data_IF_294123014641
#
_entry.id   IF_294123014641
#
_cell.length_a   1.000
_cell.length_b   1.000
_cell.length_c   1.000
_cell.angle_alpha   90.00
_cell.angle_beta   90.00
_cell.angle_gamma   90.00
#
_symmetry.space_group_name_H-M   'P 1'
#
loop_
_entity.id
_entity.type
_entity.pdbx_description
1 polymer ?
#
# COMPACT_ATOMS: atom_id res chain seq x y z
N UNK A 1 6.88 6.25 -22.46
CA UNK A 1 5.40 5.96 -22.54
C UNK A 1 4.65 6.93 -22.25
N UNK A 2 3.59 7.21 -22.60
CA UNK A 2 2.58 8.27 -21.77
C UNK A 2 2.50 8.06 -20.02
N UNK A 3 2.61 6.93 -19.54
CA UNK A 3 2.52 6.69 -18.80
C UNK A 3 4.17 6.52 -17.72
N UNK A 4 4.73 6.38 -18.14
CA UNK A 4 6.16 6.61 -17.57
C UNK A 4 6.44 8.03 -17.55
N UNK A 5 5.84 9.02 -18.32
CA UNK A 5 6.15 10.56 -18.10
C UNK A 5 5.09 11.18 -16.65
N UNK A 6 3.79 10.57 -16.82
CA UNK A 6 3.27 10.62 -15.98
C UNK A 6 3.78 10.67 -14.14
N UNK A 7 4.43 8.94 -14.76
CA UNK A 7 5.22 8.96 -12.96
C UNK A 7 6.35 9.45 -13.17
N UNK A 8 7.22 10.05 -14.50
CA UNK A 8 8.47 11.19 -14.29
C UNK A 8 7.72 12.21 -13.20
N UNK A 9 6.61 13.07 -13.96
CA UNK A 9 5.93 14.46 -13.49
C UNK A 9 5.74 14.28 -11.74
N UNK A 10 5.24 12.84 -11.67
CA UNK A 10 4.54 12.50 -10.18
C UNK A 10 5.94 12.50 -9.49
N UNK A 11 7.14 11.77 -9.33
CA UNK A 11 8.33 11.89 -9.42
C UNK A 11 9.40 13.42 -8.63
N UNK A 12 9.02 13.87 -9.71
CA UNK A 12 9.38 15.55 -9.14
C UNK A 12 8.42 15.87 -7.86
N UNK A 13 7.18 16.00 -7.70
CA UNK A 13 6.56 16.36 -7.09
C UNK A 13 7.14 15.75 -5.34
N UNK A 14 7.30 14.80 -5.33
CA UNK A 14 8.37 13.32 -4.67
C UNK A 14 9.69 14.29 -3.92
N UNK A 15 10.12 14.65 -5.20
CA UNK A 15 11.66 15.32 -5.29
C UNK A 15 11.35 17.05 -4.25
N UNK A 16 10.51 17.37 -4.64
CA UNK A 16 9.74 18.69 -4.16
C UNK A 16 9.25 18.79 -2.97
N UNK A 17 8.84 17.24 -2.19
CA UNK A 17 9.04 17.35 -0.34
C UNK A 17 7.45 17.15 -0.90
N UNK A 18 6.36 17.60 -1.86
CA UNK A 18 4.69 17.72 -2.14
C UNK A 18 4.39 16.59 -1.92
N UNK A 19 4.83 15.51 -2.40
CA UNK A 19 4.38 13.91 -2.30
C UNK A 19 5.31 13.25 -0.96
N UNK A 20 4.52 12.14 -0.91
CA UNK A 20 5.32 11.35 0.44
C UNK A 20 5.38 10.13 -0.35
N UNK A 21 5.68 9.85 -1.76
CA UNK A 21 5.38 8.42 -2.45
C UNK A 21 4.77 8.39 -3.52
N UNK A 22 5.16 7.17 -4.29
CA UNK A 22 4.73 7.13 -5.67
C UNK A 22 3.60 6.07 -5.50
N UNK A 23 2.39 5.81 -6.57
CA UNK A 23 1.17 4.93 -6.88
C UNK A 23 1.77 4.69 -8.35
N UNK A 24 1.46 3.20 -8.47
CA UNK A 24 1.48 2.39 -9.98
C UNK A 24 1.13 0.90 -9.65
N UNK A 25 1.20 0.29 -10.88
CA UNK A 25 0.57 -0.78 -10.28
C UNK A 25 0.39 -1.65 -12.03
N UNK A 26 -0.23 -2.85 -11.94
CA UNK A 26 -0.56 -3.75 -13.15
C UNK A 26 -1.65 -3.83 -12.64
N UNK A 27 -2.68 -4.68 -14.33
CA UNK A 27 -4.21 -4.97 -14.08
C UNK A 27 -4.01 -6.24 -12.92
N UNK A 28 -5.13 -5.87 -12.26
CA UNK A 28 -5.47 -7.31 -11.58
C UNK A 28 -7.14 -8.05 -12.56
N UNK A 29 -7.33 -7.86 -13.77
CA UNK A 29 -8.41 -8.46 -14.58
C UNK A 29 -7.44 -9.30 -15.36
N UNK A 30 -7.91 -10.29 -16.71
CA UNK A 30 -7.15 -10.78 -17.59
C UNK A 30 -6.67 -9.74 -18.99
N UNK A 31 -5.49 -9.54 -18.97
CA UNK A 31 -5.20 -8.95 -20.36
C UNK A 31 -4.33 -9.65 -21.24
N UNK A 32 -3.96 -9.09 -22.23
CA UNK A 32 -2.98 -9.52 -23.01
C UNK A 32 -1.71 -9.60 -22.78
N UNK A 33 -0.59 -10.67 -23.01
CA UNK A 33 0.36 -10.90 -22.61
C UNK A 33 1.13 -9.43 -23.24
N UNK A 34 0.86 -9.00 -24.31
CA UNK A 34 0.99 -7.19 -24.57
C UNK A 34 0.92 -6.26 -23.05
N UNK A 35 0.05 -6.46 -22.96
CA UNK A 35 -0.67 -5.17 -22.13
C UNK A 35 0.13 -5.77 -20.99
N UNK A 36 0.09 -7.27 -20.24
CA UNK A 36 0.52 -7.11 -19.14
C UNK A 36 2.53 -6.68 -19.20
N UNK A 37 3.39 -7.30 -20.35
CA UNK A 37 4.27 -7.49 -20.02
C UNK A 37 4.50 -5.43 -20.58
N UNK A 38 3.78 -4.92 -21.05
CA UNK A 38 3.81 -2.95 -21.11
C UNK A 38 3.40 -2.83 -19.37
N UNK A 39 2.52 -3.09 -18.59
CA UNK A 39 2.41 -2.60 -16.92
C UNK A 39 3.52 -3.18 -16.72
N UNK A 40 3.98 -4.29 -17.14
CA UNK A 40 5.18 -4.57 -15.46
C UNK A 40 6.84 -3.60 -16.10
N UNK A 41 6.61 -2.83 -17.46
CA UNK A 41 7.55 -1.89 -17.81
C UNK A 41 7.53 -0.73 -17.12
N UNK A 42 6.23 -0.56 -16.83
CA UNK A 42 5.54 0.76 -16.62
C UNK A 42 5.39 0.61 -14.78
N UNK A 43 5.75 -1.00 -14.33
CA UNK A 43 6.03 -0.89 -12.71
C UNK A 43 7.28 -0.78 -12.27
N UNK A 44 8.17 -1.64 -13.01
CA UNK A 44 9.71 -1.42 -12.72
C UNK A 44 9.89 0.12 -13.22
N UNK A 45 9.79 0.96 -14.36
CA UNK A 45 9.90 2.30 -13.77
C UNK A 45 9.69 3.13 -12.40
N UNK A 46 8.46 2.78 -12.42
CA UNK A 46 8.20 3.25 -10.71
C UNK A 46 8.90 3.13 -9.72
N UNK A 47 9.01 1.45 -9.22
CA UNK A 47 10.40 0.75 -8.22
C UNK A 47 11.63 1.70 -8.77
N UNK A 48 11.80 1.89 -10.16
CA UNK A 48 13.12 2.70 -10.17
C UNK A 48 13.56 3.97 -9.74
N UNK A 49 12.27 4.93 -9.96
CA UNK A 49 12.09 5.94 -9.31
C UNK A 49 11.33 6.67 -8.08
N UNK A 50 11.44 5.27 -7.16
CA UNK A 50 10.77 5.36 -5.84
C UNK A 50 12.01 4.96 -5.05
N UNK A 51 13.14 3.88 -5.93
CA UNK A 51 14.45 3.61 -5.10
C UNK A 51 15.25 5.03 -5.47
N UNK A 52 15.24 5.26 -6.56
CA UNK A 52 16.39 6.71 -6.44
C UNK A 52 15.41 8.14 -5.48
N UNK A 53 14.82 8.32 -5.09
CA UNK A 53 14.17 8.95 -4.61
C UNK A 53 13.67 8.81 -2.76
N UNK A 54 13.88 7.26 -2.84
CA UNK A 54 14.00 7.00 -1.23
C UNK A 54 12.59 7.00 -0.45
N UNK A 55 11.80 6.74 -1.36
CA UNK A 55 10.72 7.09 -0.97
C UNK A 55 9.34 5.83 -1.14
N UNK A 56 8.47 5.63 -0.68
CA UNK A 56 7.74 4.05 -0.69
C UNK A 56 6.94 3.99 -2.25
N UNK A 57 6.43 3.20 -2.20
CA UNK A 57 5.80 2.88 -3.37
C UNK A 57 4.49 2.08 -3.05
N UNK A 58 3.60 2.71 -3.46
CA UNK A 58 2.00 1.46 -2.98
C UNK A 58 1.63 0.73 -4.48
N UNK A 59 1.08 0.01 -4.98
CA UNK A 59 1.11 -1.17 -5.91
C UNK A 59 -0.37 -1.24 -6.40
N UNK A 60 -1.36 -1.27 -7.00
CA UNK A 60 -2.08 -1.89 -7.30
C UNK A 60 -1.72 -2.99 -8.33
N UNK A 61 -2.26 -4.16 -7.99
CA UNK A 61 -1.88 -5.35 -8.89
C UNK A 61 -2.92 -6.51 -8.41
N UNK A 62 -2.90 -7.69 -9.35
CA UNK A 62 -3.30 -8.80 -8.95
C UNK A 62 -3.71 -9.18 -7.91
N UNK A 63 -5.23 -10.21 -7.75
CA UNK A 63 -5.13 -10.98 -6.06
C UNK A 63 -3.51 -11.37 -6.27
N UNK A 64 -3.16 -12.04 -5.12
CA UNK A 64 -2.10 -12.78 -4.73
C UNK A 64 -1.29 -12.11 -4.41
N UNK A 65 0.15 -12.83 -4.01
CA UNK A 65 0.83 -12.46 -3.21
C UNK A 65 1.96 -11.38 -3.70
N UNK A 66 2.01 -11.18 -5.08
CA UNK A 66 2.32 -10.51 -6.46
C UNK A 66 4.18 -10.72 -5.70
N UNK A 67 4.58 -12.19 -5.48
CA UNK A 67 6.30 -12.46 -4.70
C UNK A 67 7.08 -11.52 -6.23
N UNK A 68 6.80 -11.83 -7.22
CA UNK A 68 7.85 -11.48 -8.37
C UNK A 68 7.99 -10.23 -8.41
N UNK A 69 7.43 -9.36 -7.53
CA UNK A 69 7.77 -7.55 -7.45
C UNK A 69 8.74 -7.44 -6.51
N UNK A 70 9.22 -8.59 -5.65
CA UNK A 70 10.25 -8.38 -4.74
C UNK A 70 11.65 -8.35 -5.54
N UNK A 71 11.25 -9.54 -6.55
CA UNK A 71 12.90 -9.03 -7.23
C UNK A 71 12.95 -7.86 -8.40
N UNK A 72 11.82 -7.59 -8.93
CA UNK A 72 11.63 -6.49 -9.57
C UNK A 72 12.15 -5.05 -8.57
N UNK A 73 11.67 -5.05 -7.33
CA UNK A 73 12.33 -4.05 -6.21
C UNK A 73 13.85 -3.98 -6.40
N UNK A 74 14.66 -5.07 -6.23
CA UNK A 74 15.89 -5.16 -5.85
C UNK A 74 16.22 -5.60 -7.09
N UNK A 75 15.61 -5.83 -8.38
CA UNK A 75 16.62 -5.28 -9.14
C UNK A 75 16.39 -3.82 -9.53
N UNK A 76 16.11 -2.74 -9.32
CA UNK A 76 15.37 -1.29 -9.12
C UNK A 76 16.13 -0.83 -7.95
N UNK A 77 17.00 -1.59 -7.41
CA UNK A 77 17.48 -0.82 -6.09
C UNK A 77 16.52 -0.25 -4.85
N UNK A 78 15.36 -0.94 -5.05
CA UNK A 78 14.66 0.05 -3.84
C UNK A 78 14.55 -1.02 -2.87
N UNK A 79 14.09 -0.59 -1.98
CA UNK A 79 13.60 -1.15 -0.78
C UNK A 79 12.83 -2.61 -0.60
N UNK A 80 12.97 -3.52 -0.49
CA UNK A 80 11.61 -3.93 -0.71
C UNK A 80 10.00 -4.04 0.39
N UNK A 81 10.59 -3.67 1.54
CA UNK A 81 9.73 -3.44 3.21
C UNK A 81 9.04 -2.21 2.51
N UNK A 82 9.00 -1.06 1.61
CA UNK A 82 8.48 0.17 1.06
C UNK A 82 8.02 0.07 -0.24
N UNK A 83 8.10 -1.35 -0.97
CA UNK A 83 6.80 -1.56 -1.75
C UNK A 83 5.59 -2.50 -0.71
N UNK A 84 4.30 -1.30 -0.96
CA UNK A 84 2.97 -1.16 -0.32
C UNK A 84 2.56 -2.16 -1.46
N UNK A 85 1.78 -3.19 -0.99
CA UNK A 85 0.76 -3.89 -1.49
C UNK A 85 -0.89 -3.46 -1.41
N UNK A 86 -1.23 -2.73 -1.98
CA UNK A 86 -2.76 -2.36 -1.72
C UNK A 86 -3.57 -3.69 -1.97
N UNK A 87 -4.45 -3.60 -0.94
CA UNK A 87 -5.11 -4.80 -1.21
C UNK A 87 -4.33 -5.99 -0.69
N UNK A 88 -3.42 -6.03 0.12
CA UNK A 88 -2.92 -7.17 0.46
C UNK A 88 -3.59 -8.77 1.07
N UNK A 89 -3.12 -9.64 0.54
CA UNK A 89 -3.58 -10.90 1.12
C UNK A 89 -2.47 -11.41 1.95
N UNK A 90 -3.19 -11.88 3.26
CA UNK A 90 -2.39 -12.62 4.19
C UNK A 90 -0.59 -13.14 3.53
N UNK A 91 -0.30 -13.88 2.21
CA UNK A 91 0.74 -14.34 1.68
C UNK A 91 1.23 -13.60 1.29
N UNK A 92 1.41 -11.76 0.69
CA UNK A 92 2.17 -11.37 0.14
C UNK A 92 3.14 -10.98 0.92
N UNK A 93 4.95 -11.12 0.13
CA UNK A 93 5.96 -10.79 0.68
C UNK A 93 6.77 -9.46 1.03
N UNK A 94 5.26 -8.51 0.46
CA UNK A 94 5.50 -7.19 0.13
C UNK A 94 4.74 -6.51 1.55
N UNK A 95 5.12 -5.06 2.43
CA UNK A 95 4.17 -4.62 3.14
C UNK A 95 3.13 -4.72 2.80
N UNK A 96 2.52 -5.58 3.44
CA UNK A 96 0.78 -5.82 3.18
C UNK A 96 -0.14 -4.23 3.57
N UNK A 97 -0.82 -3.55 2.77
CA UNK A 97 -1.80 -2.77 3.30
C UNK A 97 -2.97 -3.21 2.86
N UNK A 98 -3.62 -3.78 4.23
CA UNK A 98 -4.87 -4.55 4.31
C UNK A 98 -6.51 -3.52 4.88
N UNK A 99 -7.50 -4.49 3.94
CA UNK A 99 -8.56 -3.59 4.53
C UNK A 99 -9.47 -3.88 5.99
N UNK A 100 -10.22 -2.89 6.74
CA UNK A 100 -10.90 -3.03 7.90
C UNK A 100 -11.74 -4.44 8.37
N UNK A 101 -11.60 -5.56 7.00
CA UNK A 101 -12.70 -6.31 7.25
C UNK A 101 -11.76 -7.81 7.02
N UNK A 102 -10.53 -7.97 6.98
CA UNK A 102 -10.06 -9.14 6.84
C UNK A 102 -9.71 -10.15 7.96
N UNK A 103 -10.60 -11.62 7.69
CA UNK A 103 -10.71 -12.53 8.76
C UNK A 103 -9.26 -12.75 9.79
N UNK A 104 -8.01 -12.33 9.02
CA UNK A 104 -6.63 -12.54 9.35
C UNK A 104 -6.14 -11.82 10.55
N UNK A 105 -6.81 -10.31 10.41
CA UNK A 105 -6.77 -9.13 11.25
C UNK A 105 -6.23 -9.26 12.63
N UNK A 106 -7.40 -10.49 13.68
CA UNK A 106 -7.22 -10.89 14.90
C UNK A 106 -5.41 -11.66 15.17
N UNK A 107 -5.50 -12.35 14.37
CA UNK A 107 -4.10 -13.23 14.61
C UNK A 107 -2.63 -12.06 13.91
N UNK A 108 -2.97 -11.37 13.37
CA UNK A 108 -2.06 -10.36 12.96
C UNK A 108 -1.73 -9.33 13.78
N UNK A 109 -2.57 -8.52 14.44
CA UNK A 109 -2.21 -8.12 16.02
C UNK A 109 -1.32 -8.62 16.81
N UNK A 110 -2.33 -10.17 17.62
CA UNK A 110 -1.60 -11.17 18.43
C UNK A 110 -0.02 -11.09 18.22
N UNK A 111 0.15 -11.53 16.97
CA UNK A 111 1.57 -11.90 16.39
C UNK A 111 2.63 -10.96 16.47
N UNK A 112 1.90 -9.96 16.76
CA UNK A 112 2.96 -8.32 16.45
C UNK A 112 3.28 -7.98 14.75
N UNK A 113 2.48 -8.32 13.91
CA UNK A 113 2.89 -7.83 12.70
C UNK A 113 2.55 -7.27 12.25
N UNK A 114 3.41 -6.37 11.05
CA UNK A 114 3.66 -5.38 10.72
C UNK A 114 3.30 -5.18 9.00
N UNK A 115 2.15 -4.15 9.27
CA UNK A 115 0.96 -4.17 8.27
C UNK A 115 0.73 -2.39 8.53
N UNK A 116 0.14 -1.80 6.86
CA UNK A 116 -1.16 -0.85 6.90
C UNK A 116 -2.25 -0.89 6.69
N UNK A 117 -3.56 -0.39 7.30
CA UNK A 117 -4.25 -0.54 7.13
C UNK A 117 -5.06 0.54 6.16
N UNK A 118 -6.07 0.22 5.35
CA UNK A 118 -6.59 1.08 4.31
C UNK A 118 -8.32 1.13 4.14
N UNK A 119 -9.15 2.05 4.51
CA UNK A 119 -10.69 2.23 3.54
C UNK A 119 -10.24 1.71 1.96
N UNK A 120 -9.49 2.25 1.25
CA UNK A 120 -10.17 2.38 -0.16
C UNK A 120 -10.85 3.00 -1.05
N UNK A 121 -11.54 4.34 -0.10
CA UNK A 121 -12.58 5.11 -0.06
C UNK A 121 -12.35 5.68 -1.62
N UNK A 122 -13.39 5.09 -2.45
CA UNK A 122 -13.74 6.34 -3.34
C UNK A 122 -14.72 7.12 -3.47
N UNK A 123 -14.15 8.21 -3.40
CA UNK A 123 -14.73 9.84 -3.18
C UNK A 123 -15.76 10.05 -4.76
N UNK A 124 -16.95 8.71 -4.90
CA UNK A 124 -17.45 9.60 -6.11
C UNK A 124 -19.07 9.30 -5.20
N UNK A 125 -19.90 10.25 -5.91
CA UNK A 125 -21.12 11.02 -5.66
C UNK A 125 -21.87 10.07 -5.66
N UNK A 126 -21.96 9.75 -7.37
CA UNK A 126 -23.00 8.56 -7.75
C UNK A 126 -23.25 7.69 -7.26
N UNK A 127 -21.86 6.74 -6.73
CA UNK A 127 -21.90 5.84 -6.05
C UNK A 127 -21.93 5.55 -4.47
N UNK A 128 -22.60 6.21 -3.39
CA UNK A 128 -22.73 6.30 -2.18
C UNK A 128 -22.48 4.63 -1.39
N UNK A 129 -21.27 5.07 -0.63
CA UNK A 129 -21.36 3.34 -0.05
C UNK A 129 -20.88 2.07 -1.14
N UNK A 130 -20.33 2.35 -2.08
CA UNK A 130 -19.96 1.25 -3.06
C UNK A 130 -18.64 0.67 -2.90
N UNK A 131 -18.00 1.55 -1.96
CA UNK A 131 -16.63 1.18 -1.09
C UNK A 131 -16.67 1.37 0.41
N UNK A 132 -16.10 0.74 1.09
CA UNK A 132 -15.50 1.31 2.13
C UNK A 132 -15.52 2.94 2.74
N UNK A 133 -16.42 3.04 3.21
CA UNK A 133 -15.93 4.86 4.30
C UNK A 133 -14.83 4.84 4.89
N UNK A 134 -14.52 6.06 5.05
CA UNK A 134 -13.17 6.44 6.06
C UNK A 134 -13.69 6.38 7.15
N UNK A 135 -14.07 6.00 7.73
CA UNK A 135 -14.76 5.56 9.24
C UNK A 135 -14.86 4.01 8.99
N UNK A 136 -14.29 3.26 7.85
CA UNK A 136 -14.40 1.82 8.73
C UNK A 136 -13.01 1.03 9.76
N UNK A 137 -11.96 1.71 8.90
CA UNK A 137 -10.79 1.70 9.68
C UNK A 137 -10.81 1.69 11.20
N UNK A 138 -11.13 3.11 11.59
CA UNK A 138 -11.20 3.54 13.11
C UNK A 138 -12.36 2.43 13.93
N UNK A 139 -13.73 2.23 12.41
CA UNK A 139 -14.78 1.94 13.94
C UNK A 139 -14.45 0.11 13.87
N UNK A 140 -13.68 -0.76 12.87
CA UNK A 140 -13.08 -2.00 13.34
C UNK A 140 -11.91 -1.91 14.27
N UNK A 141 -11.11 -1.16 14.46
CA UNK A 141 -9.95 -1.32 15.45
C UNK A 141 -10.93 -0.80 16.93
N UNK A 142 -11.91 0.50 17.28
CA UNK A 142 -12.16 0.51 18.47
C UNK A 142 -13.23 -0.50 18.87
N UNK A 143 -13.58 -1.07 17.80
CA UNK A 143 -15.16 -3.21 18.26
C UNK A 143 -14.14 -3.54 18.55
N UNK A 144 -12.43 -3.89 18.44
CA UNK A 144 -11.14 -4.97 18.68
C UNK A 144 -10.83 -4.42 20.00
N UNK A 145 -10.20 -2.87 20.21
CA UNK A 145 -10.43 -2.48 21.78
C UNK A 145 -11.53 -2.38 22.64
N UNK A 146 -12.79 -2.72 22.17
CA UNK A 146 -13.80 -2.93 23.03
C UNK A 146 -13.93 -4.13 23.49
N UNK A 147 -13.63 -5.03 22.35
CA UNK A 147 -13.92 -6.53 22.99
C UNK A 147 -12.62 -7.14 23.98
N UNK A 148 -11.36 -6.34 23.78
CA UNK A 148 -10.19 -6.59 24.14
C UNK A 148 -9.09 -7.53 23.61
N UNK A 149 -9.92 -7.55 22.15
CA UNK A 149 -8.51 -8.28 20.94
C UNK A 149 -7.18 -7.52 21.15
N UNK A 150 -7.22 -6.45 21.28
CA UNK A 150 -6.15 -5.54 20.68
C UNK A 150 -5.59 -4.46 21.78
N UNK A 151 -4.54 -4.29 22.24
CA UNK A 151 -4.15 -2.71 22.91
C UNK A 151 -3.85 -1.47 22.55
N UNK A 152 -4.07 -0.41 23.39
CA UNK A 152 -3.56 1.36 22.71
C UNK A 152 -2.06 0.91 22.02
N UNK A 153 -1.51 -0.17 22.63
CA UNK A 153 -0.16 0.09 21.75
C UNK A 153 -0.17 -0.44 20.73
N UNK A 154 -1.33 -1.68 19.95
CA UNK A 154 -1.31 -2.14 19.62
C UNK A 154 -1.63 -1.30 18.07
N UNK A 155 -2.99 -0.43 18.53
CA UNK A 155 -3.19 0.97 17.78
C UNK A 155 -2.05 1.36 17.37
N UNK A 156 -1.24 1.94 18.61
CA UNK A 156 -0.29 2.75 18.09
C UNK A 156 0.81 2.50 17.06
N UNK A 157 1.52 1.14 16.94
CA UNK A 157 2.09 0.60 16.66
C UNK A 157 1.48 0.61 14.97
N UNK A 158 0.08 -0.08 14.38
CA UNK A 158 0.01 0.17 13.30
C UNK A 158 -0.56 1.30 12.87
N UNK A 159 -0.96 2.57 13.63
CA UNK A 159 -1.34 3.52 13.01
C UNK A 159 -0.77 4.78 12.98
N UNK A 160 0.74 4.59 13.98
CA UNK A 160 1.22 5.49 14.18
C UNK A 160 2.61 5.57 13.57
N UNK A 161 3.12 3.90 14.14
CA UNK A 161 4.86 4.31 14.36
C UNK A 161 4.78 3.74 13.17
N UNK A 162 4.26 2.62 12.46
CA UNK A 162 4.31 1.72 11.11
C UNK A 162 4.46 2.87 9.55
N UNK A 163 2.96 3.67 10.13
CA UNK A 163 2.94 4.71 8.86
C UNK A 163 3.55 5.83 8.80
N UNK A 164 4.34 6.04 9.94
CA UNK A 164 5.20 7.07 10.44
C UNK A 164 6.66 6.52 9.69
N UNK A 165 7.30 5.50 9.89
CA UNK A 165 8.35 4.90 9.36
C UNK A 165 8.39 4.78 8.10
N UNK A 166 7.48 3.93 7.63
CA UNK A 166 7.03 4.05 6.38
C UNK A 166 7.41 4.64 4.97
N UNK A 167 6.37 5.94 5.18
CA UNK A 167 6.17 7.56 4.89
C UNK A 167 7.26 8.35 5.11
N UNK A 168 7.95 8.26 6.35
CA UNK A 168 8.92 9.09 6.96
C UNK A 168 7.89 10.67 6.81
N UNK A 169 6.91 10.36 7.61
CA UNK A 169 5.82 11.29 8.12
C UNK A 169 5.97 11.23 9.72
N UNK A 170 5.24 12.22 10.25
CA UNK A 170 5.45 12.70 11.52
C UNK A 170 3.98 12.44 11.84
N UNK A 171 3.97 11.61 12.73
CA UNK A 171 2.46 11.22 13.36
C UNK A 171 2.32 12.09 14.38
N UNK A 172 1.71 13.45 14.75
CA UNK A 172 1.71 13.97 15.84
C UNK A 172 0.56 13.75 16.76
N UNK A 173 0.41 13.38 18.32
CA UNK A 173 -0.78 12.65 18.78
C UNK A 173 -1.31 14.33 19.49
#
# INVERSE_FOLDING_TARGET
TLMKGGLDVAAEYVADGKCIGLKSGRPHYPVSPEVWDMANRVLSHALTLAGELDCPLQIHAESGPCADVVDMAKAAGMDTSRVIKHFATCETPLHPSVTAREPFLADWFREGRVFTMESDFMDDNSRPGAVNGPRSVPRTIQRMLQKGDITTDDVWRIHGDVPAKLYRVPFEV
#
